data_IF_516409579911
#
_entry.id   IF_516409579911
#
_cell.length_a   1.000
_cell.length_b   1.000
_cell.length_c   1.000
_cell.angle_alpha   90.00
_cell.angle_beta   90.00
_cell.angle_gamma   90.00
#
_symmetry.space_group_name_H-M   'P 1'
#
loop_
_entity.id
_entity.type
_entity.pdbx_description
1 polymer ?
#
# COMPACT_ATOMS: atom_id res chain seq x y z
N UNK A 1 -7.52 8.68 -1.41
CA UNK A 1 -8.51 8.58 -0.64
C UNK A 1 -8.75 6.80 -1.18
N UNK A 2 -9.23 5.69 -0.76
CA UNK A 2 -9.73 4.60 -0.58
C UNK A 2 -10.98 4.92 -0.09
N UNK A 3 -12.41 4.28 -1.21
CA UNK A 3 -13.75 4.56 -0.76
C UNK A 3 -14.20 3.10 -0.85
N UNK A 4 -14.97 2.81 0.20
CA UNK A 4 -16.17 0.92 0.50
C UNK A 4 -17.28 1.92 0.14
N UNK A 5 -17.86 1.56 -0.64
CA UNK A 5 -19.97 2.41 -0.54
C UNK A 5 -20.61 1.07 0.04
N UNK A 6 -21.09 1.64 0.92
CA UNK A 6 -22.05 0.70 1.86
C UNK A 6 -23.36 0.78 1.98
N UNK A 7 -24.51 0.66 1.27
CA UNK A 7 -26.05 0.72 1.04
C UNK A 7 -25.49 2.36 0.74
N UNK A 8 -26.25 3.46 1.29
CA UNK A 8 -26.08 5.08 1.51
C UNK A 8 -24.90 5.69 1.76
N UNK A 9 -23.61 4.83 2.19
CA UNK A 9 -22.70 5.63 3.29
C UNK A 9 -21.64 5.31 2.15
N UNK A 10 -20.70 6.13 2.17
CA UNK A 10 -19.11 6.22 1.87
C UNK A 10 -18.48 5.59 3.22
N UNK A 11 -17.68 4.57 2.99
CA UNK A 11 -16.34 4.32 3.88
C UNK A 11 -15.48 5.44 3.55
N UNK A 12 -14.80 6.32 3.99
CA UNK A 12 -13.66 6.89 3.75
C UNK A 12 -12.26 6.82 4.32
N UNK A 13 -11.44 5.98 3.82
CA UNK A 13 -9.88 5.89 4.25
C UNK A 13 -8.62 6.27 3.55
N UNK A 14 -7.80 6.52 4.25
CA UNK A 14 -6.97 7.49 3.88
C UNK A 14 -5.80 6.83 3.24
N UNK A 15 -5.04 6.90 2.05
CA UNK A 15 -4.13 6.17 1.30
C UNK A 15 -3.02 6.72 2.35
N UNK A 16 -2.55 7.40 3.56
CA UNK A 16 -1.85 7.33 4.38
C UNK A 16 -2.00 6.04 5.15
N UNK A 17 -3.09 6.33 5.80
CA UNK A 17 -3.36 5.33 6.82
C UNK A 17 -3.08 4.07 6.50
N UNK A 18 -4.01 3.37 5.14
CA UNK A 18 -2.98 2.08 4.41
C UNK A 18 -1.93 2.13 4.26
N UNK A 19 -1.03 2.88 4.17
CA UNK A 19 0.70 2.95 3.85
C UNK A 19 1.01 2.65 5.22
N UNK A 20 0.69 3.22 6.46
CA UNK A 20 0.92 2.74 7.68
C UNK A 20 0.86 1.73 7.81
N UNK A 21 -0.47 0.68 7.34
CA UNK A 21 -0.99 -0.42 7.67
C UNK A 21 0.44 -1.05 7.38
N UNK A 22 0.83 -0.75 6.08
CA UNK A 22 1.36 -1.56 5.02
C UNK A 22 2.94 -2.06 6.08
N UNK A 23 3.50 -0.61 6.51
CA UNK A 23 4.58 -0.45 7.69
C UNK A 23 4.28 -1.33 8.86
N UNK A 24 3.27 -1.49 9.14
CA UNK A 24 2.94 -2.21 10.52
C UNK A 24 3.08 -3.75 10.08
N UNK A 25 2.64 -3.68 8.97
CA UNK A 25 2.99 -5.29 8.55
C UNK A 25 4.63 -5.50 8.05
N UNK A 26 5.01 -4.38 7.70
CA UNK A 26 6.39 -4.68 7.29
C UNK A 26 7.43 -5.12 8.48
N UNK A 27 6.95 -4.50 9.77
CA UNK A 27 7.85 -4.78 11.20
C UNK A 27 7.56 -5.76 11.95
N UNK A 28 6.22 -6.30 11.60
CA UNK A 28 5.84 -7.99 12.00
C UNK A 28 6.08 -8.82 10.92
N UNK A 29 7.08 -8.52 9.99
CA UNK A 29 7.60 -9.69 8.84
C UNK A 29 8.84 -10.65 9.40
N UNK A 30 8.59 -11.85 9.22
CA UNK A 30 10.14 -12.17 9.61
C UNK A 30 9.55 -13.31 10.26
N UNK A 31 9.70 -14.59 10.88
CA UNK A 31 9.88 -16.06 10.92
C UNK A 31 10.70 -16.75 10.54
N UNK A 32 10.68 -18.25 11.16
CA UNK A 32 11.60 -19.14 10.60
C UNK A 32 11.32 -19.93 8.95
N UNK A 33 10.51 -19.35 8.16
CA UNK A 33 10.25 -19.46 7.10
C UNK A 33 10.44 -18.20 6.04
N UNK A 34 10.29 -17.38 6.92
CA UNK A 34 10.34 -15.77 5.73
C UNK A 34 11.45 -15.05 6.55
N UNK A 35 12.27 -14.85 5.88
CA UNK A 35 13.58 -13.88 6.54
C UNK A 35 12.99 -12.51 6.31
N UNK A 36 13.68 -11.38 7.43
CA UNK A 36 13.11 -9.82 7.80
C UNK A 36 13.46 -9.49 6.49
N UNK A 37 13.48 -8.10 5.81
CA UNK A 37 14.13 -7.33 4.61
C UNK A 37 15.43 -6.76 5.47
N UNK A 38 16.60 -6.59 4.18
CA UNK A 38 17.11 -5.77 4.77
C UNK A 38 17.49 -4.98 3.72
N UNK A 39 18.25 -3.28 3.99
CA UNK A 39 17.96 -3.10 5.30
C UNK A 39 16.97 -2.76 6.16
N UNK A 40 16.34 -2.92 7.15
CA UNK A 40 15.23 -3.39 7.60
C UNK A 40 14.80 -2.10 8.13
N UNK A 41 14.87 -1.24 8.75
CA UNK A 41 14.53 0.58 8.93
C UNK A 41 14.28 0.98 8.03
N UNK A 42 15.17 0.62 6.95
CA UNK A 42 14.50 1.37 5.44
C UNK A 42 13.25 1.17 4.51
N UNK A 43 13.33 -0.14 4.52
CA UNK A 43 12.28 -1.31 4.57
C UNK A 43 11.25 -0.71 4.82
N UNK A 44 11.08 -0.86 6.39
CA UNK A 44 9.77 -0.55 7.55
C UNK A 44 9.37 1.16 7.05
N UNK A 45 10.37 1.99 6.63
CA UNK A 45 10.23 3.31 6.41
C UNK A 45 9.51 3.22 4.81
N UNK A 46 10.00 2.75 4.00
CA UNK A 46 9.63 2.91 2.77
C UNK A 46 8.22 2.25 2.69
N UNK A 47 7.91 1.31 3.28
CA UNK A 47 6.50 0.32 3.59
C UNK A 47 5.55 1.22 4.16
N UNK A 48 5.97 2.29 5.31
CA UNK A 48 5.40 3.31 5.66
C UNK A 48 4.55 4.22 5.00
N UNK A 49 5.70 4.62 4.07
CA UNK A 49 5.63 6.36 3.31
C UNK A 49 5.47 6.36 1.78
N UNK A 50 5.23 4.78 1.17
CA UNK A 50 5.32 4.65 0.12
C UNK A 50 3.49 5.76 -0.50
N UNK A 51 3.08 6.15 -0.01
CA UNK A 51 2.17 7.02 -0.22
C UNK A 51 1.65 8.29 0.21
N UNK A 52 3.11 8.43 1.09
CA UNK A 52 3.20 9.63 1.90
C UNK A 52 2.75 11.13 0.84
N UNK A 53 2.50 10.77 -0.55
CA UNK A 53 2.27 12.15 -1.17
C UNK A 53 0.64 12.63 -1.30
N UNK A 54 -0.05 11.48 -0.78
CA UNK A 54 -1.37 11.82 -0.40
C UNK A 54 -1.34 12.81 0.60
N UNK A 55 -0.91 12.98 1.96
CA UNK A 55 -1.52 13.67 3.03
C UNK A 55 -1.85 14.53 2.70
N UNK A 56 -1.62 16.03 1.97
CA UNK A 56 -1.94 17.56 1.77
C UNK A 56 -3.09 17.13 0.68
N UNK A 57 -3.47 16.10 -0.06
CA UNK A 57 -4.42 16.14 -1.12
C UNK A 57 -5.81 15.28 -0.04
N UNK A 58 -5.10 14.77 1.01
CA UNK A 58 -6.69 14.21 1.58
C UNK A 58 -6.56 15.13 3.13
N UNK A 59 -6.44 16.38 3.28
CA UNK A 59 -6.47 17.39 4.38
C UNK A 59 -7.96 18.11 3.70
N UNK A 60 -7.49 17.99 2.32
CA UNK A 60 -8.66 18.82 1.41
C UNK A 60 -8.92 18.11 -0.33
N UNK A 61 -9.88 16.73 0.12
CA UNK A 61 -9.83 15.96 -0.96
C UNK A 61 -10.87 16.83 -1.95
N UNK A 62 -10.78 16.15 -3.14
CA UNK A 62 -11.74 16.60 -4.11
C UNK A 62 -12.73 16.19 -4.55
N UNK A 63 -13.67 16.73 -5.38
CA UNK A 63 -14.65 16.17 -5.76
C UNK A 63 -14.88 15.87 -7.42
N UNK A 64 -15.14 14.73 -8.00
CA UNK A 64 -14.62 14.30 -9.45
C UNK A 64 -15.99 15.45 -9.92
N UNK A 65 -15.94 16.83 -10.50
CA UNK A 65 -16.97 18.04 -11.49
C UNK A 65 -17.64 17.38 -12.03
N UNK A 66 -17.82 16.29 -12.75
CA UNK A 66 -18.56 14.98 -13.40
C UNK A 66 -20.25 14.40 -12.54
N UNK A 67 -19.70 13.70 -11.70
CA UNK A 67 -20.40 12.82 -10.42
C UNK A 67 -20.54 14.26 -9.55
N UNK A 68 -19.79 14.52 -9.00
CA UNK A 68 -19.79 15.46 -7.52
C UNK A 68 -19.70 14.45 -6.55
N UNK A 69 -19.13 13.55 -6.85
CA UNK A 69 -18.31 12.73 -5.69
C UNK A 69 -16.87 12.52 -5.25
N UNK A 70 -17.09 12.05 -4.13
CA UNK A 70 -15.00 11.76 -3.81
C UNK A 70 -14.95 11.29 -4.46
N UNK A 71 -13.09 12.22 -5.07
CA UNK A 71 -12.25 10.98 -6.11
C UNK A 71 -12.12 10.07 -5.04
N UNK A 72 -11.78 8.51 -6.09
CA UNK A 72 -11.30 7.80 -5.14
C UNK A 72 -9.93 7.57 -5.47
N UNK A 73 -8.73 6.87 -5.22
CA UNK A 73 -7.43 6.61 -5.38
C UNK A 73 -7.28 6.28 -6.93
N UNK A 74 -8.33 5.60 -7.55
CA UNK A 74 -8.11 5.14 -9.15
C UNK A 74 -8.25 6.05 -9.95
N UNK A 75 -9.49 6.66 -9.37
CA UNK A 75 -10.27 8.03 -10.39
C UNK A 75 -9.73 9.18 -10.84
N UNK A 76 -8.56 9.42 -9.30
CA UNK A 76 -8.26 10.77 -9.56
C UNK A 76 -7.73 10.90 -10.57
N UNK A 77 -7.18 12.14 -11.21
CA UNK A 77 -6.63 12.61 -12.45
C UNK A 77 -5.18 12.52 -12.62
N UNK A 78 -4.60 11.95 -13.63
CA UNK A 78 -2.82 11.57 -13.94
C UNK A 78 -2.55 12.35 -13.45
N UNK A 79 -2.39 13.49 -13.84
CA UNK A 79 -1.54 14.95 -13.73
C UNK A 79 -1.48 14.90 -12.42
N UNK A 80 -2.20 15.32 -11.19
CA UNK A 80 -2.71 15.33 -9.96
C UNK A 80 -1.90 14.01 -9.25
N UNK A 81 -1.90 12.95 -9.69
CA UNK A 81 -1.22 11.81 -9.03
C UNK A 81 0.01 11.44 -9.28
N UNK A 82 0.80 12.20 -10.22
CA UNK A 82 2.09 12.35 -10.93
C UNK A 82 2.61 13.37 -9.84
N UNK A 83 1.75 14.51 -9.21
CA UNK A 83 2.26 15.76 -8.73
C UNK A 83 2.42 14.92 -6.84
N UNK A 84 1.33 14.32 -6.71
CA UNK A 84 1.30 13.63 -5.22
C UNK A 84 2.53 12.56 -5.12
N UNK A 85 3.20 11.75 -6.01
CA UNK A 85 4.55 10.95 -6.51
C UNK A 85 5.34 11.65 -6.22
N UNK A 86 5.65 12.18 -6.85
CA UNK A 86 6.94 13.82 -6.96
C UNK A 86 7.31 14.26 -5.96
N UNK A 87 6.23 14.32 -5.05
CA UNK A 87 6.00 15.43 -3.65
C UNK A 87 6.66 14.10 -3.09
N UNK A 88 5.43 12.87 -2.30
CA UNK A 88 6.28 12.06 -1.60
C UNK A 88 7.54 11.12 -1.98
N UNK A 89 7.76 11.25 -3.18
CA UNK A 89 9.26 10.61 -3.27
C UNK A 89 10.82 11.43 -2.79
N UNK A 90 10.75 12.58 -3.22
CA UNK A 90 11.50 13.33 -2.77
C UNK A 90 11.39 13.68 -1.27
N UNK A 91 10.50 13.78 -0.78
CA UNK A 91 10.27 13.44 0.83
C UNK A 91 10.96 12.20 1.48
N UNK A 92 10.66 11.48 1.23
CA UNK A 92 11.32 10.10 1.55
C UNK A 92 12.63 9.79 1.49
N UNK A 93 12.86 10.54 0.00
CA UNK A 93 14.52 10.20 -0.51
C UNK A 93 15.07 11.27 0.34
N UNK A 94 15.06 12.09 1.06
CA UNK A 94 15.31 13.47 1.95
C UNK A 94 15.44 12.79 3.49
N UNK A 95 14.91 11.82 3.82
CA UNK A 95 14.68 11.14 4.89
C UNK A 95 15.74 9.74 4.51
N UNK A 96 15.66 9.48 3.87
CA UNK A 96 16.16 7.65 3.78
C UNK A 96 16.51 7.65 2.34
N UNK A 97 17.47 7.90 1.82
CA UNK A 97 18.17 6.98 -0.09
C UNK A 97 17.75 5.65 0.01
N UNK A 98 17.76 4.75 0.65
CA UNK A 98 16.95 3.06 -0.14
C UNK A 98 15.80 3.12 0.00
N UNK A 99 14.88 4.03 1.51
CA UNK A 99 13.42 3.82 1.07
C UNK A 99 12.78 4.57 0.35
N UNK A 100 13.65 5.65 0.15
CA UNK A 100 13.17 6.73 -0.80
C UNK A 100 13.35 6.32 -2.54
N UNK A 101 14.19 5.27 -3.06
CA UNK A 101 14.58 4.46 -4.06
C UNK A 101 13.18 3.06 -4.36
N UNK A 102 13.08 2.75 -2.98
CA UNK A 102 12.14 1.66 -3.36
C UNK A 102 10.70 2.29 -3.48
N UNK A 103 10.32 3.32 -3.08
CA UNK A 103 9.08 4.25 -2.93
C UNK A 103 8.73 4.39 -4.01
N UNK A 104 10.42 5.30 -5.39
CA UNK A 104 10.31 5.47 -6.61
C UNK A 104 9.96 4.54 -7.23
N UNK A 105 10.58 3.16 -6.92
CA UNK A 105 10.37 2.21 -8.03
C UNK A 105 8.73 1.53 -7.52
N UNK A 106 8.44 1.55 -6.59
CA UNK A 106 6.95 1.65 -6.54
C UNK A 106 6.11 2.28 -7.07
N UNK A 107 6.34 3.66 -7.22
CA UNK A 107 5.17 4.37 -8.24
C UNK A 107 5.63 3.85 -9.47
N UNK A 108 6.82 4.03 -9.93
CA UNK A 108 7.01 3.25 -11.47
C UNK A 108 5.99 2.33 -12.02
N UNK A 109 5.96 1.39 -10.72
CA UNK A 109 4.99 0.33 -11.17
C UNK A 109 4.07 0.36 -11.77
N UNK A 110 3.07 0.95 -10.96
CA UNK A 110 1.91 2.08 -10.97
C UNK A 110 1.54 2.39 -12.10
N UNK A 111 2.70 2.48 -12.79
CA UNK A 111 2.44 3.00 -14.51
C UNK A 111 2.81 2.36 -15.81
N UNK A 112 3.18 1.37 -15.06
CA UNK A 112 3.99 0.02 -16.40
C UNK A 112 3.41 -1.58 -16.22
N UNK A 113 2.56 -1.14 -17.30
CA UNK A 113 1.90 -2.35 -17.61
C UNK A 113 2.26 -3.59 -18.24
N UNK A 114 3.34 -3.90 -18.24
CA UNK A 114 4.34 -4.78 -18.59
C UNK A 114 4.48 -5.28 -17.15
N UNK A 115 4.16 -4.70 -16.17
CA UNK A 115 4.13 -5.50 -14.70
C UNK A 115 2.78 -6.28 -14.19
N UNK A 116 1.80 -5.05 -14.87
CA UNK A 116 0.40 -6.06 -15.11
C UNK A 116 0.24 -7.06 -15.13
N UNK A 117 1.20 -7.73 -16.17
CA UNK A 117 1.34 -9.30 -16.48
C UNK A 117 1.81 -10.31 -15.73
N UNK A 118 2.88 -9.82 -14.60
CA UNK A 118 3.46 -10.57 -13.43
C UNK A 118 2.47 -11.16 -12.25
N UNK A 119 3.30 -12.39 -11.97
CA UNK A 119 2.65 -12.92 -10.82
C UNK A 119 2.87 -11.87 -9.92
N UNK A 120 1.86 -11.86 -8.76
CA UNK A 120 1.93 -10.77 -7.69
C UNK A 120 1.43 -9.11 -8.40
N UNK A 121 1.14 -8.99 -9.16
CA UNK A 121 0.66 -7.78 -10.14
C UNK A 121 -0.52 -7.81 -9.71
N UNK A 122 -1.57 -6.87 -9.79
CA UNK A 122 -2.88 -6.94 -10.14
C UNK A 122 -3.07 -5.47 -11.36
N UNK A 123 -3.23 -6.47 -12.64
CA UNK A 123 -3.55 -4.95 -13.78
C UNK A 123 -4.66 -4.20 -13.32
N UNK A 124 -5.53 -4.60 -12.11
CA UNK A 124 -6.48 -3.45 -11.94
C UNK A 124 -6.17 -2.32 -11.22
N UNK A 125 -4.76 -1.63 -11.03
CA UNK A 125 -4.21 -0.58 -10.32
C UNK A 125 -3.34 -0.58 -11.06
N UNK A 126 -2.60 -0.94 -12.46
CA UNK A 126 -1.94 0.39 -13.43
C UNK A 126 -3.29 1.25 -13.99
N UNK A 127 -2.52 2.47 -13.46
CA UNK A 127 -3.35 3.87 -14.48
C UNK A 127 -2.52 3.40 -15.79
N UNK A 128 -3.72 2.99 -16.57
CA UNK A 128 -2.80 2.80 -18.20
C UNK A 128 -3.14 4.36 -19.23
N UNK A 129 -1.40 4.73 -19.22
CA UNK A 129 -1.60 6.00 -19.77
C UNK A 129 -0.41 5.65 -20.70
N UNK A 130 -0.43 5.16 -21.97
CA UNK A 130 1.31 6.15 -23.21
C UNK A 130 0.57 7.35 -23.40
N UNK A 131 0.78 8.35 -22.52
CA UNK A 131 0.63 9.45 -22.70
C UNK A 131 2.34 10.29 -22.66
N UNK A 132 2.84 11.45 -23.30
CA UNK A 132 3.39 12.35 -22.93
C UNK A 132 4.24 12.26 -21.51
N UNK A 133 3.45 13.16 -20.89
CA UNK A 133 3.85 12.98 -19.74
C UNK A 133 4.08 11.70 -18.58
N UNK A 134 3.13 10.72 -18.70
CA UNK A 134 3.75 9.27 -17.93
C UNK A 134 5.01 8.99 -18.80
N UNK A 135 5.18 9.41 -19.86
CA UNK A 135 6.66 9.17 -20.34
C UNK A 135 7.96 9.77 -19.75
N UNK A 136 7.90 10.76 -19.43
CA UNK A 136 8.38 11.73 -19.15
C UNK A 136 8.90 11.75 -17.86
N UNK A 137 7.63 11.04 -16.72
CA UNK A 137 7.31 11.07 -15.70
C UNK A 137 8.56 9.80 -15.31
N UNK A 138 7.88 8.96 -15.64
CA UNK A 138 8.53 7.53 -15.56
C UNK A 138 10.17 7.56 -16.11
N UNK A 139 10.47 8.49 -17.35
CA UNK A 139 11.86 8.81 -17.51
C UNK A 139 12.78 9.29 -17.03
N UNK A 140 12.18 10.77 -15.78
CA UNK A 140 12.87 11.17 -14.74
C UNK A 140 13.00 10.45 -13.31
N UNK A 141 12.04 9.56 -13.17
CA UNK A 141 12.03 8.48 -12.02
C UNK A 141 13.07 7.54 -12.45
N UNK A 142 13.60 7.13 -13.48
CA UNK A 142 14.47 6.07 -13.89
C UNK A 142 15.99 6.44 -13.89
N UNK A 143 16.03 8.06 -14.16
CA UNK A 143 16.93 8.79 -13.63
C UNK A 143 17.81 8.78 -12.75
N UNK A 144 16.56 9.49 -11.86
CA UNK A 144 16.41 9.47 -10.51
C UNK A 144 16.65 8.03 -9.56
N UNK A 145 16.73 6.97 -9.82
CA UNK A 145 16.68 5.55 -9.17
C UNK A 145 18.04 5.16 -9.79
N UNK A 146 18.55 5.53 -11.05
CA UNK A 146 19.65 5.26 -11.60
C UNK A 146 20.94 6.41 -10.50
N UNK A 147 20.84 7.53 -10.18
CA UNK A 147 21.49 8.18 -8.99
C UNK A 147 21.62 7.72 -7.69
N UNK A 148 20.85 7.47 -7.07
CA UNK A 148 20.02 6.47 -5.92
C UNK A 148 20.96 5.41 -5.66
N UNK A 149 20.85 4.81 -6.66
CA UNK A 149 21.45 3.30 -6.92
C UNK A 149 22.89 3.43 -7.05
N UNK A 150 23.73 4.46 -7.74
CA UNK A 150 25.50 4.98 -7.71
C UNK A 150 25.48 5.24 -6.36
N UNK A 151 24.65 5.84 -5.68
CA UNK A 151 24.65 6.75 -4.14
C UNK A 151 24.91 5.48 -3.16
N UNK A 152 24.09 4.87 -3.30
CA UNK A 152 24.02 3.81 -2.29
C UNK A 152 25.07 2.55 -2.73
N UNK A 153 25.23 2.38 -3.85
CA UNK A 153 26.25 1.42 -4.08
C UNK A 153 28.23 1.80 -4.03
N UNK A 154 27.93 2.56 -3.44
CA UNK A 154 29.12 3.54 -2.94
C UNK A 154 29.36 4.21 -1.57
N UNK A 155 28.16 4.29 -0.79
CA UNK A 155 28.06 4.50 0.24
C UNK A 155 28.80 2.70 1.10
N UNK A 156 29.57 2.51 2.16
CA UNK A 156 30.29 1.25 2.57
C UNK A 156 29.22 0.25 3.50
N UNK A 157 28.08 1.02 3.90
CA UNK A 157 27.00 0.23 4.66
C UNK A 157 25.93 -0.49 3.34
N UNK A 158 25.80 0.53 2.66
CA UNK A 158 24.58 0.63 1.67
C UNK A 158 24.86 -0.46 0.81
N UNK A 159 25.59 -0.50 0.00
CA UNK A 159 26.19 -1.40 -1.11
C UNK A 159 25.79 -2.74 -1.01
N UNK A 160 25.91 -3.34 0.01
CA UNK A 160 25.62 -5.00 0.80
C UNK A 160 24.24 -5.08 0.33
N UNK A 161 23.02 -3.84 0.11
CA UNK A 161 21.53 -4.60 0.27
C UNK A 161 21.33 -3.44 -1.64
N UNK A 162 22.07 -2.71 -2.67
CA UNK A 162 21.76 -2.02 -3.26
C UNK A 162 22.01 -2.90 -4.61
N UNK A 163 22.33 -4.08 -4.72
CA UNK A 163 22.58 -4.55 -5.68
C UNK A 163 20.70 -4.95 -6.26
N UNK A 164 20.74 -5.28 -7.70
CA UNK A 164 19.32 -5.00 -8.22
C UNK A 164 18.37 -6.37 -7.56
N UNK A 165 19.05 -7.56 -7.30
CA UNK A 165 18.14 -8.52 -6.90
C UNK A 165 17.49 -8.18 -5.18
N UNK A 166 18.70 -7.64 -4.64
CA UNK A 166 18.13 -7.45 -3.25
C UNK A 166 17.26 -6.11 -2.90
N UNK A 167 17.05 -5.42 -4.23
CA UNK A 167 16.68 -4.40 -4.48
C UNK A 167 15.24 -5.14 -5.48
N UNK A 168 15.34 -5.84 -6.51
CA UNK A 168 13.78 -6.16 -6.52
C UNK A 168 13.15 -7.69 -5.51
N UNK A 169 14.09 -7.96 -4.49
CA UNK A 169 13.11 -8.75 -3.55
C UNK A 169 12.24 -7.55 -2.33
N UNK A 170 13.34 -6.78 -2.40
CA UNK A 170 12.23 -5.68 -1.31
C UNK A 170 11.42 -4.96 -1.77
N UNK A 171 11.20 -4.26 -3.40
CA UNK A 171 10.03 -4.15 -4.07
C UNK A 171 9.22 -5.18 -3.90
N UNK A 172 9.63 -6.30 -4.25
CA UNK A 172 8.17 -7.24 -4.27
C UNK A 172 7.68 -7.21 -2.89
N UNK A 173 8.52 -8.38 -2.32
CA UNK A 173 8.01 -7.15 -0.69
C UNK A 173 6.87 -5.94 -0.17
N UNK A 174 8.09 -4.99 -0.38
CA UNK A 174 6.45 -4.03 -0.51
C UNK A 174 5.60 -3.76 -0.95
N UNK A 175 5.44 -4.48 -2.33
CA UNK A 175 4.28 -4.46 -3.18
C UNK A 175 3.41 -5.45 -2.59
N UNK A 176 3.80 -6.80 -2.04
CA UNK A 176 3.05 -7.60 -1.58
C UNK A 176 2.15 -7.05 0.28
N UNK A 177 2.80 -6.52 0.40
CA UNK A 177 2.64 -5.55 1.64
C UNK A 177 1.24 -4.31 1.51
N UNK A 178 1.63 -3.65 1.05
CA UNK A 178 0.69 -2.92 -0.29
C UNK A 178 -0.67 -3.24 -0.52
N UNK A 179 -0.08 -4.64 -1.19
CA UNK A 179 -1.47 -5.14 -1.19
C UNK A 179 -2.22 -5.95 -0.37
N UNK A 180 -1.87 -6.16 0.58
CA UNK A 180 -2.04 -7.28 1.92
C UNK A 180 -2.87 -5.91 2.88
N UNK A 181 -2.15 -4.68 2.82
CA UNK A 181 -2.97 -3.23 3.79
C UNK A 181 -4.30 -3.30 2.77
N UNK A 182 -4.02 -2.72 1.33
CA UNK A 182 -5.45 -2.47 0.57
C UNK A 182 -6.49 -3.77 0.91
N UNK A 183 -6.22 -4.88 0.73
CA UNK A 183 -7.10 -6.01 1.24
C UNK A 183 -7.91 -5.87 2.34
N UNK A 184 -7.53 -5.19 3.58
CA UNK A 184 -8.44 -4.74 4.41
C UNK A 184 -9.26 -3.35 4.23
N UNK A 185 -8.75 -2.89 3.26
CA UNK A 185 -9.55 -1.22 2.88
C UNK A 185 -10.53 -1.18 1.68
N UNK A 186 -10.26 -2.58 1.27
CA UNK A 186 -11.62 -2.72 0.47
C UNK A 186 -12.65 -3.47 0.74
N UNK A 187 -13.54 -3.32 0.56
CA UNK A 187 -14.66 -4.24 0.86
C UNK A 187 -15.86 -4.86 -0.51
N UNK A 188 -16.52 -6.04 -0.39
CA UNK A 188 -16.38 -6.98 0.72
C UNK A 188 -15.05 -7.77 0.74
N UNK A 189 -14.25 -8.49 2.46
CA UNK A 189 -13.47 -8.95 1.92
C UNK A 189 -14.00 -10.35 1.48
N UNK A 190 -12.89 -11.01 0.22
CA UNK A 190 -13.26 -12.08 -0.25
C UNK A 190 -12.03 -12.84 0.00
N UNK A 191 -11.75 -14.10 -0.38
CA UNK A 191 -10.69 -15.09 -0.78
C UNK A 191 -10.05 -14.34 -1.78
N UNK A 192 -8.61 -13.91 -1.42
CA UNK A 192 -7.48 -13.78 -2.10
C UNK A 192 -6.35 -14.21 -2.30
N UNK A 193 -5.39 -14.04 -3.38
CA UNK A 193 -3.94 -14.56 -3.43
C UNK A 193 -3.47 -13.23 -3.53
N UNK A 194 -1.99 -13.69 -2.99
CA UNK A 194 -1.15 -12.56 -3.04
C UNK A 194 0.45 -13.48 -3.38
N UNK A 195 0.21 -13.45 -4.73
CA UNK A 195 0.94 -14.49 -5.50
C UNK A 195 2.84 -13.75 -5.45
N UNK A 196 3.69 -14.77 -5.82
CA UNK A 196 5.44 -14.57 -5.67
C UNK A 196 5.55 -13.56 -4.80
N UNK A 197 5.52 -14.24 -3.68
CA UNK A 197 6.35 -12.62 -2.07
C UNK A 197 7.64 -13.89 -1.91
N UNK A 198 8.58 -12.87 -1.52
CA UNK A 198 9.86 -13.15 -1.45
C UNK A 198 9.85 -13.59 -0.11
N UNK A 199 10.24 -15.04 -0.18
CA UNK A 199 10.54 -15.94 1.36
C UNK A 199 11.90 -15.72 1.48
N UNK A 200 13.07 -15.30 1.02
CA UNK A 200 14.13 -14.63 1.36
C UNK A 200 14.90 -14.36 0.62
N UNK A 201 16.37 -13.81 1.16
CA UNK A 201 16.76 -13.35 -0.36
C UNK A 201 17.83 -14.42 -1.57
N UNK A 202 17.39 -15.34 -1.39
CA UNK A 202 18.30 -16.55 -2.76
C UNK A 202 16.98 -16.84 -3.71
N UNK A 203 15.74 -15.98 -4.09
CA UNK A 203 14.93 -16.06 -5.22
C UNK A 203 13.99 -16.83 -4.83
N UNK A 204 13.81 -17.54 -3.55
CA UNK A 204 12.64 -18.01 -3.14
C UNK A 204 11.33 -17.42 -3.25
N UNK A 205 10.23 -17.99 -3.44
CA UNK A 205 8.61 -17.27 -3.79
C UNK A 205 7.87 -17.98 -2.72
N UNK A 206 6.77 -17.85 -2.21
CA UNK A 206 5.54 -18.23 -1.82
C UNK A 206 4.10 -17.40 -2.34
N UNK A 207 2.65 -17.93 -2.59
CA UNK A 207 1.78 -17.10 -2.79
C UNK A 207 1.07 -16.80 -1.59
N UNK A 208 0.92 -16.15 -1.08
CA UNK A 208 -0.08 -15.81 0.20
C UNK A 208 -1.59 -15.96 -0.24
N UNK A 209 -2.03 -16.72 0.45
CA UNK A 209 -3.82 -17.18 0.05
C UNK A 209 -4.56 -16.59 1.11
N UNK A 210 -5.41 -15.56 1.54
CA UNK A 210 -5.87 -14.82 2.15
C UNK A 210 -7.44 -15.47 2.17
N UNK A 211 -7.94 -15.82 3.21
CA UNK A 211 -9.43 -16.40 3.31
C UNK A 211 -9.98 -15.89 4.56
N UNK A 212 -11.09 -15.16 4.47
CA UNK A 212 -12.02 -14.76 5.16
C UNK A 212 -12.80 -15.64 6.31
N UNK A 213 -12.64 -15.66 7.60
CA UNK A 213 -12.59 -16.57 8.47
C UNK A 213 -14.22 -16.14 9.36
N UNK A 214 -15.29 -14.79 8.98
CA UNK A 214 -15.90 -14.25 9.45
C UNK A 214 -15.59 -13.69 10.52
N UNK A 215 -16.14 -12.33 11.37
CA UNK A 215 -15.81 -11.71 12.18
C UNK A 215 -15.37 -10.78 11.74
N UNK A 216 -14.26 -9.98 11.18
CA UNK A 216 -12.98 -9.60 10.63
C UNK A 216 -12.13 -10.24 10.68
N UNK A 217 -12.31 -11.70 10.71
CA UNK A 217 -10.61 -12.56 10.50
C UNK A 217 -10.68 -12.73 9.41
N UNK A 218 -9.31 -13.23 9.08
CA UNK A 218 -8.60 -13.52 7.54
C UNK A 218 -7.57 -14.69 8.40
N UNK A 219 -7.86 -15.79 7.54
CA UNK A 219 -6.22 -16.32 7.58
C UNK A 219 -5.52 -16.45 6.69
N UNK A 220 -4.34 -16.04 6.63
CA UNK A 220 -2.66 -16.16 5.84
C UNK A 220 -2.22 -17.34 5.67
N UNK A 221 -1.71 -17.74 4.64
CA UNK A 221 -0.95 -19.09 4.67
C UNK A 221 -0.27 -18.59 3.20
N UNK A 222 1.31 -19.38 3.43
CA UNK A 222 1.67 -18.79 4.80
C UNK A 222 2.01 -18.21 5.52
N UNK A 223 2.00 -17.90 6.42
CA UNK A 223 1.88 -17.01 7.47
C UNK A 223 3.12 -16.64 7.73
N UNK A 224 3.37 -14.97 7.42
CA UNK A 224 5.11 -14.46 7.33
C UNK A 224 5.18 -13.75 8.68
N UNK A 225 4.49 -13.68 9.94
CA UNK A 225 4.94 -12.33 10.24
C UNK A 225 5.61 -13.08 11.47
N UNK A 226 6.40 -12.24 13.10
CA UNK A 226 6.70 -12.95 13.89
C UNK A 226 5.53 -13.07 14.92
N UNK A 227 4.66 -13.07 15.06
CA UNK A 227 3.46 -13.03 15.96
C UNK A 227 2.27 -13.63 14.97
N UNK A 228 1.54 -14.29 15.87
CA UNK A 228 0.13 -15.17 15.78
C UNK A 228 -0.53 -14.80 16.47
N UNK A 229 -1.77 -14.60 16.54
CA UNK A 229 -1.85 -13.64 15.56
C UNK A 229 -1.77 -12.28 15.56
N UNK A 230 -1.96 -11.94 14.47
CA UNK A 230 -1.86 -10.41 14.21
C UNK A 230 -3.27 -9.67 14.47
N UNK A 231 -3.36 -8.58 15.72
CA UNK A 231 -4.33 -7.96 15.31
C UNK A 231 -3.94 -6.70 15.13
N UNK A 232 -5.09 -5.77 13.43
CA UNK A 232 -4.80 -4.95 13.04
C UNK A 232 -5.95 -3.87 13.12
N UNK A 233 -5.66 -2.36 13.17
CA UNK A 233 -6.75 -1.22 13.06
C UNK A 233 -6.51 -0.29 12.08
N UNK A 234 -7.66 -0.01 11.54
CA UNK A 234 -7.53 1.02 10.14
C UNK A 234 -8.18 2.28 10.56
N UNK A 235 -8.13 3.30 10.63
CA UNK A 235 -9.22 4.50 10.86
C UNK A 235 -9.41 4.85 9.68
N UNK A 236 -11.12 5.25 9.93
CA UNK A 236 -11.96 5.58 8.71
C UNK A 236 -12.91 6.33 9.44
N UNK A 237 -13.48 7.24 8.49
CA UNK A 237 -14.64 8.38 8.32
C UNK A 237 -15.76 7.72 7.51
N UNK A 238 -17.20 8.00 7.84
CA UNK A 238 -18.52 7.63 7.78
C UNK A 238 -18.95 8.91 6.94
N UNK A 239 -19.58 9.09 5.46
CA UNK A 239 -20.07 10.27 5.13
C UNK A 239 -21.27 9.31 4.10
N UNK A 240 -22.78 10.33 3.48
CA UNK A 240 -23.72 9.82 3.02
C UNK A 240 -23.09 9.62 1.46
N UNK A 241 -23.10 8.40 0.80
CA UNK A 241 -23.14 8.02 -0.39
C UNK A 241 -24.19 9.29 -1.43
N UNK A 242 -23.96 10.06 -2.08
CA UNK A 242 -24.72 11.11 -2.72
C UNK A 242 -23.64 11.73 -3.32
N UNK A 243 -24.29 12.61 -4.29
CA UNK A 243 -23.84 13.89 -5.19
C UNK A 243 -23.34 14.89 -3.71
N UNK A 244 -21.88 15.72 -3.93
CA UNK A 244 -22.22 16.83 -3.23
C UNK A 244 -22.51 18.41 -3.95
N UNK A 245 -23.00 19.27 -3.76
CA UNK A 245 -22.76 20.45 -4.08
C UNK A 245 -22.04 21.26 -4.77
N UNK A 246 -20.45 21.11 -3.81
CA UNK A 246 -19.06 21.43 -4.29
C UNK A 246 -18.21 20.70 -3.60
N UNK A 247 -16.82 21.09 -3.65
CA UNK A 247 -15.62 20.19 -2.80
C UNK A 247 -15.85 21.20 -1.23
N UNK A 248 -16.36 22.36 -1.11
CA UNK A 248 -16.16 23.06 0.54
C UNK A 248 -17.62 22.53 1.28
N UNK A 249 -18.31 21.77 0.81
CA UNK A 249 -19.94 21.17 0.92
C UNK A 249 -19.04 19.71 1.46
N UNK A 250 -18.30 18.92 0.76
CA UNK A 250 -18.09 17.63 0.86
C UNK A 250 -16.65 18.17 2.41
N UNK A 251 -15.78 18.48 1.90
CA UNK A 251 -14.61 19.16 2.98
C UNK A 251 -15.08 19.48 4.49
N UNK A 252 -16.16 20.62 4.61
CA UNK A 252 -16.86 20.34 5.89
C UNK A 252 -17.67 19.31 6.45
N UNK A 253 -18.25 18.48 5.49
CA UNK A 253 -18.70 17.42 5.79
C UNK A 253 -18.05 16.19 6.63
N UNK A 254 -16.91 15.95 5.55
CA UNK A 254 -15.78 15.04 6.00
C UNK A 254 -15.19 15.81 7.27
N UNK A 255 -14.68 16.80 7.38
CA UNK A 255 -13.90 17.21 8.41
C UNK A 255 -15.01 17.20 10.36
N UNK A 256 -16.67 17.20 10.08
CA UNK A 256 -17.01 17.02 10.90
C UNK A 256 -17.66 15.19 11.07
N UNK A 257 -17.12 14.41 10.25
CA UNK A 257 -17.24 12.95 10.43
C UNK A 257 -16.65 12.59 11.39
N UNK A 258 -16.88 11.77 12.69
CA UNK A 258 -15.69 11.18 13.16
C UNK A 258 -15.25 10.20 12.79
N UNK A 259 -13.77 9.69 13.38
CA UNK A 259 -13.27 8.97 13.06
C UNK A 259 -13.98 7.44 13.86
N UNK A 260 -13.75 6.39 12.91
CA UNK A 260 -13.98 5.14 13.56
C UNK A 260 -12.90 3.66 13.61
N UNK A 261 -12.77 2.85 14.16
CA UNK A 261 -11.69 1.89 14.04
C UNK A 261 -12.58 0.71 13.22
N UNK A 262 -11.95 0.13 12.17
CA UNK A 262 -12.13 -1.08 11.54
C UNK A 262 -11.11 -1.66 12.11
N UNK A 263 -11.38 -2.79 12.98
CA UNK A 263 -10.48 -3.81 13.66
C UNK A 263 -10.76 -5.02 12.68
N UNK A 264 -9.35 -6.34 12.40
CA UNK A 264 -8.97 -7.35 11.97
C UNK A 264 -8.49 -8.46 12.89
N UNK A 265 -8.38 -9.20 12.42
CA UNK A 265 -7.42 -10.45 13.29
C UNK A 265 -6.85 -11.03 12.03
N UNK A 266 -5.46 -11.45 11.55
CA UNK A 266 -4.88 -12.14 10.90
C UNK A 266 -4.18 -13.00 11.16
N UNK A 267 -4.39 -14.60 11.03
CA UNK A 267 -3.75 -15.60 11.67
C UNK A 267 -3.61 -16.92 10.60
N UNK A 268 -2.63 -17.80 11.38
CA UNK A 268 -2.30 -18.97 10.30
C UNK A 268 -3.37 -19.70 10.40
N UNK A 269 -3.93 -19.78 11.50
CA UNK A 269 -4.86 -20.90 12.37
C UNK A 269 -6.58 -20.85 12.06
N UNK A 270 -7.44 -20.83 11.01
CA UNK A 270 -8.78 -20.44 11.39
C UNK A 270 -9.35 -21.06 13.04
N UNK A 271 -8.79 -22.43 13.14
CA UNK A 271 -9.26 -23.02 14.55
C UNK A 271 -9.26 -22.31 15.98
N UNK A 272 -7.91 -21.47 15.46
CA UNK A 272 -7.29 -20.97 17.07
C UNK A 272 -8.70 -19.82 17.18
N UNK A 273 -9.31 -19.22 16.10
CA UNK A 273 -10.27 -18.14 15.67
C UNK A 273 -11.72 -18.39 16.15
N UNK A 274 -12.29 -19.79 16.27
CA UNK A 274 -13.33 -20.43 16.82
C UNK A 274 -13.51 -20.00 18.07
N UNK A 275 -12.20 -20.90 18.75
CA UNK A 275 -12.37 -21.16 20.22
C UNK A 275 -12.27 -19.83 21.09
N UNK A 276 -12.14 -18.53 20.56
CA UNK A 276 -11.99 -17.25 21.06
C UNK A 276 -13.81 -16.80 21.38
N UNK A 277 -14.38 -16.74 20.03
CA UNK A 277 -15.46 -16.28 19.93
C UNK A 277 -16.74 -17.12 20.66
N UNK A 278 -16.43 -18.16 21.35
CA UNK A 278 -16.94 -19.14 21.81
C UNK A 278 -17.33 -18.69 23.81
N UNK A 279 -15.90 -17.81 23.41
CA UNK A 279 -15.70 -16.88 25.71
C UNK A 279 -16.63 -15.46 25.51
N UNK A 280 -16.99 -15.30 24.41
CA UNK A 280 -17.30 -13.67 24.79
C UNK A 280 -18.98 -13.58 24.86
#
# INVERSE_FOLDING_TARGET
>A
MIIQEQHDQLILIRQTDHAMLAGFFARALGNKVFSRPEPFESFCLAAAEHDNGWNEWELLPQIDPKSFTPYNFMSIPTEEHIALYQRGIERVVRADRYAGLLVSMHCAGLYDRTRATMPGFSAKYVKSNETPLVSDFLQRLRLQQLRLKVDLRADPVMKAYADDHSLQANLLRLEALDRLSLYFCLAPLEGSTIDAVPVNGNGSEADWDLQPAGNNYVTLEPYPFMKDPLEISILARRVAKRAYADENEFQKILAQAPYFAMNFTVSADGARIQSRSAVA
#
